data_IF_134108173825
#
_entry.id   IF_134108173825
#
_cell.length_a   1.000
_cell.length_b   1.000
_cell.length_c   1.000
_cell.angle_alpha   90.00
_cell.angle_beta   90.00
_cell.angle_gamma   90.00
#
_symmetry.space_group_name_H-M   'P 1'
#
loop_
_entity.id
_entity.type
_entity.pdbx_description
1 polymer ?
#
# COMPACT_ATOMS: atom_id res chain seq x y z
N UNK A 1 -13.01 14.64 17.33
CA UNK A 1 -12.08 13.21 17.11
C UNK A 1 -10.85 14.10 18.36
N UNK A 2 -9.89 13.00 18.88
CA UNK A 2 -8.69 13.20 19.58
C UNK A 2 -7.80 13.92 18.55
N UNK A 3 -6.96 14.70 19.30
CA UNK A 3 -5.57 15.32 18.43
C UNK A 3 -4.33 13.92 18.00
N UNK A 4 -4.31 12.60 18.86
CA UNK A 4 -3.81 11.44 18.37
C UNK A 4 -4.58 11.46 16.94
N UNK A 5 -5.90 11.21 17.20
CA UNK A 5 -6.14 10.23 16.07
C UNK A 5 -6.01 11.51 15.05
N UNK A 6 -5.77 12.63 14.82
CA UNK A 6 -6.07 13.47 13.49
C UNK A 6 -4.44 13.66 13.36
N UNK A 7 -3.38 13.12 14.49
CA UNK A 7 -2.00 13.09 13.61
C UNK A 7 -1.35 11.44 13.58
N UNK A 8 -2.45 10.61 13.64
CA UNK A 8 -2.24 9.18 13.25
C UNK A 8 -2.79 8.92 11.30
N UNK A 9 -4.30 9.94 11.63
CA UNK A 9 -4.62 10.24 10.13
C UNK A 9 -3.64 10.90 8.87
N UNK A 10 -3.17 11.89 9.94
CA UNK A 10 -1.94 12.98 8.98
C UNK A 10 -0.91 12.18 8.73
N UNK A 11 -0.39 11.00 9.53
CA UNK A 11 0.38 10.09 8.77
C UNK A 11 0.33 9.06 7.97
N UNK A 12 -1.16 8.32 8.17
CA UNK A 12 -1.16 7.73 6.45
C UNK A 12 -1.11 8.53 5.41
N UNK A 13 -1.32 9.89 5.29
CA UNK A 13 -1.55 10.32 4.22
C UNK A 13 -0.23 11.22 3.60
N UNK A 14 0.50 10.80 4.77
CA UNK A 14 1.94 11.00 4.50
C UNK A 14 2.22 9.99 3.68
N UNK A 15 1.86 8.83 4.49
CA UNK A 15 2.92 7.64 3.67
C UNK A 15 2.33 6.97 2.67
N UNK A 16 1.05 7.18 2.16
CA UNK A 16 0.13 7.30 0.54
C UNK A 16 1.36 7.86 -0.65
N UNK A 17 0.97 9.29 0.37
CA UNK A 17 2.45 10.16 -0.97
C UNK A 17 3.55 9.72 -1.27
N UNK A 18 4.31 9.28 -0.18
CA UNK A 18 5.26 8.72 -0.01
C UNK A 18 5.41 7.51 -0.79
N UNK A 19 4.71 6.70 -1.00
CA UNK A 19 4.00 6.07 -1.72
C UNK A 19 4.22 5.76 -3.45
N UNK A 20 3.17 7.04 -3.75
CA UNK A 20 2.80 7.31 -4.95
C UNK A 20 4.13 7.74 -5.56
N UNK A 21 5.15 8.96 -4.79
CA UNK A 21 6.26 9.32 -5.03
C UNK A 21 7.17 8.67 -5.60
N UNK A 22 7.23 7.07 -5.06
CA UNK A 22 8.29 5.84 -4.82
C UNK A 22 8.08 5.00 -6.21
N UNK A 23 6.69 5.19 -6.62
CA UNK A 23 6.36 4.50 -8.02
C UNK A 23 6.66 5.40 -9.03
N UNK A 24 6.35 6.30 -8.86
CA UNK A 24 7.10 7.52 -9.69
C UNK A 24 8.21 7.52 -10.03
N UNK A 25 9.51 7.22 -9.16
CA UNK A 25 10.60 7.42 -9.03
C UNK A 25 10.79 5.70 -9.44
N UNK A 26 10.32 4.93 -9.57
CA UNK A 26 10.59 3.67 -10.08
C UNK A 26 10.25 3.45 -11.96
N UNK A 27 9.01 3.99 -11.97
CA UNK A 27 8.49 3.68 -13.34
C UNK A 27 9.81 5.27 -14.20
N UNK A 28 10.48 5.90 -13.61
CA UNK A 28 11.21 6.80 -14.06
C UNK A 28 12.83 6.36 -14.04
N UNK A 29 13.03 5.42 -13.42
CA UNK A 29 14.50 4.26 -13.13
C UNK A 29 15.29 3.51 -14.55
N UNK A 30 15.68 4.08 -14.76
CA UNK A 30 16.45 3.33 -15.83
C UNK A 30 17.56 2.27 -15.28
N UNK A 31 18.35 2.14 -14.33
CA UNK A 31 19.17 1.50 -13.52
C UNK A 31 18.70 0.43 -12.86
N UNK A 32 18.70 -0.87 -13.19
CA UNK A 32 18.29 -2.03 -12.41
C UNK A 32 18.69 -2.15 -10.86
N UNK A 33 19.61 -1.64 -10.58
CA UNK A 33 20.31 -1.56 -9.40
C UNK A 33 19.06 -0.41 -8.51
N UNK A 34 18.74 0.95 -9.19
CA UNK A 34 18.08 1.81 -8.92
C UNK A 34 16.49 1.07 -8.42
N UNK A 35 16.01 0.57 -9.23
CA UNK A 35 15.01 -0.11 -9.26
C UNK A 35 14.87 -1.21 -8.43
N UNK A 36 15.68 -1.84 -8.00
CA UNK A 36 15.25 -3.39 -7.32
C UNK A 36 15.50 -2.56 -5.27
N UNK A 37 16.48 -1.00 -5.59
CA UNK A 37 16.45 -0.57 -3.96
C UNK A 37 14.99 0.41 -3.98
N UNK A 38 14.36 0.91 -4.99
CA UNK A 38 12.88 1.58 -5.04
C UNK A 38 12.05 0.66 -4.81
N UNK A 39 11.66 -0.57 -5.34
CA UNK A 39 10.61 -1.52 -5.28
C UNK A 39 10.81 -1.93 -3.73
N UNK A 40 12.12 -2.31 -3.13
CA UNK A 40 12.32 -2.87 -2.23
C UNK A 40 11.50 -1.69 -0.81
N UNK A 41 11.70 -0.29 -1.29
CA UNK A 41 11.69 0.70 -0.53
C UNK A 41 10.00 0.76 -0.45
N UNK A 42 9.36 0.70 -2.07
CA UNK A 42 7.95 0.30 -1.65
C UNK A 42 7.21 -0.38 -0.67
N UNK A 43 8.06 -1.85 -1.23
CA UNK A 43 7.18 -3.48 -0.27
C UNK A 43 7.63 -2.73 0.64
N UNK A 44 8.44 -2.26 1.64
CA UNK A 44 8.42 -1.99 3.08
C UNK A 44 7.74 -0.97 3.82
N UNK A 45 7.20 0.07 2.52
CA UNK A 45 6.38 1.45 3.25
C UNK A 45 5.08 0.75 3.45
N UNK A 46 4.50 -0.08 2.04
CA UNK A 46 3.39 -0.73 1.61
C UNK A 46 2.77 -1.76 3.40
N UNK A 47 4.20 -3.17 3.83
CA UNK A 47 4.44 -3.33 4.41
C UNK A 47 3.71 -2.40 6.01
N UNK A 48 4.46 -1.68 6.02
CA UNK A 48 4.63 -0.62 7.51
C UNK A 48 2.89 -0.51 7.73
N UNK A 49 2.36 0.40 6.44
CA UNK A 49 1.19 1.14 6.12
C UNK A 49 -0.08 0.01 6.27
N UNK A 50 0.11 -0.84 5.82
CA UNK A 50 -0.92 -2.30 5.91
C UNK A 50 -1.18 -2.85 7.44
N UNK A 51 -0.04 -2.80 8.15
CA UNK A 51 0.06 -3.29 9.84
C UNK A 51 -0.76 -2.46 10.52
N UNK A 52 -0.28 -0.81 10.17
CA UNK A 52 -1.00 0.32 10.83
C UNK A 52 -2.66 0.00 10.41
N UNK A 53 -2.94 0.40 9.22
CA UNK A 53 -4.53 0.04 9.15
C UNK A 53 -5.19 -0.93 9.86
N UNK A 54 -4.75 -2.71 9.62
CA UNK A 54 -4.75 -3.65 9.85
C UNK A 54 -5.54 -3.76 11.31
N UNK A 55 -3.87 -3.15 12.30
CA UNK A 55 -4.30 -3.29 13.45
C UNK A 55 -4.70 -2.38 14.27
N UNK A 56 -4.73 -1.14 14.15
CA UNK A 56 -5.35 -0.07 14.32
C UNK A 56 -6.90 0.81 13.90
N UNK A 57 -7.05 0.95 12.46
CA UNK A 57 -7.78 1.41 12.04
C UNK A 57 -9.06 0.27 11.52
N UNK A 58 -8.92 -0.66 11.37
CA UNK A 58 -9.66 -1.60 10.94
C UNK A 58 -10.58 -1.93 12.34
N UNK A 59 -9.69 -2.67 13.17
CA UNK A 59 -10.53 -2.99 14.37
C UNK A 59 -11.90 -1.91 15.19
N UNK A 60 -11.27 -0.53 15.01
CA UNK A 60 -11.61 0.53 15.16
C UNK A 60 -13.14 0.87 14.44
N UNK A 61 -13.51 0.42 13.02
CA UNK A 61 -14.17 0.45 11.96
C UNK A 61 -15.12 -0.49 11.45
N UNK A 62 -14.96 -2.02 12.40
CA UNK A 62 -15.51 -2.96 12.44
C UNK A 62 -17.11 -2.45 13.42
N UNK A 63 -18.00 -2.71 12.63
CA UNK A 63 -19.39 -2.97 12.64
C UNK A 63 -19.76 -1.23 13.08
N UNK A 64 -19.09 -1.18 12.34
CA UNK A 64 -19.74 1.03 11.84
C UNK A 64 -19.58 1.22 10.14
N UNK A 65 -19.12 0.43 9.79
CA UNK A 65 -19.48 0.38 8.19
C UNK A 65 -19.84 -0.99 7.61
N UNK A 66 -20.29 -1.13 6.40
CA UNK A 66 -20.97 -1.96 5.77
C UNK A 66 -20.02 -3.27 6.02
N UNK A 67 -20.54 -4.51 6.37
CA UNK A 67 -19.30 -5.35 6.20
C UNK A 67 -18.81 -6.25 4.66
N UNK A 68 -19.78 -6.06 4.13
CA UNK A 68 -19.27 -6.36 2.77
C UNK A 68 -17.71 -5.43 2.59
N UNK A 69 -17.70 -4.18 2.60
CA UNK A 69 -16.72 -3.06 2.22
C UNK A 69 -15.42 -3.73 3.95
N UNK A 70 -15.84 -3.78 4.76
CA UNK A 70 -14.74 -4.52 5.40
C UNK A 70 -13.97 -5.73 5.41
N UNK A 71 -14.88 -6.44 4.57
CA UNK A 71 -14.06 -7.99 3.76
C UNK A 71 -13.85 -7.28 2.69
N UNK A 72 -13.74 -6.75 1.79
CA UNK A 72 -13.14 -6.35 0.43
C UNK A 72 -12.05 -5.63 1.15
N UNK A 73 -11.80 -4.40 1.96
CA UNK A 73 -10.48 -4.30 2.47
C UNK A 73 -9.57 -5.09 2.49
N UNK A 74 -9.86 -6.36 3.30
CA UNK A 74 -8.82 -7.09 3.71
C UNK A 74 -7.96 -7.78 2.55
N UNK A 75 -9.10 -8.58 1.70
CA UNK A 75 -9.20 -9.10 0.69
C UNK A 75 -7.93 -8.63 -0.56
N UNK A 76 -7.89 -7.47 -0.53
CA UNK A 76 -7.26 -6.53 -1.23
C UNK A 76 -6.27 -6.39 -0.46
N UNK A 77 -5.66 -6.02 0.45
CA UNK A 77 -4.56 -6.33 1.23
C UNK A 77 -4.21 -7.50 1.02
N UNK A 78 -4.50 -8.67 1.42
CA UNK A 78 -4.20 -10.47 0.87
C UNK A 78 -3.19 -9.64 -0.12
N UNK A 79 -4.18 -9.49 -1.51
CA UNK A 79 -3.57 -9.42 -2.92
C UNK A 79 -2.63 -8.62 -3.08
N UNK A 80 -2.72 -7.13 -2.27
CA UNK A 80 -1.38 -6.08 -2.17
C UNK A 80 0.16 -7.28 -1.47
N UNK A 81 -0.23 -7.57 -0.31
CA UNK A 81 0.88 -8.98 0.26
C UNK A 81 1.34 -9.97 -0.65
N UNK A 82 0.45 -10.20 -1.02
CA UNK A 82 1.33 -11.48 -2.19
C UNK A 82 1.99 -10.97 -2.71
N UNK A 83 1.96 -10.10 -4.04
CA UNK A 83 2.66 -9.18 -5.00
C UNK A 83 3.93 -9.03 -3.98
N UNK A 84 3.79 -8.08 -2.86
CA UNK A 84 5.10 -7.92 -2.32
C UNK A 84 5.99 -8.72 -1.95
N UNK A 85 5.36 -9.86 -1.54
CA UNK A 85 6.04 -11.15 -1.25
C UNK A 85 6.98 -11.88 -2.60
N UNK A 86 6.18 -11.47 -3.49
CA UNK A 86 6.98 -12.49 -5.05
C UNK A 86 7.64 -11.27 -5.26
N UNK A 87 7.58 -9.87 -5.56
CA UNK A 87 8.58 -8.36 -5.32
C UNK A 87 9.60 -8.95 -4.59
N UNK A 88 9.54 -8.99 -3.25
CA UNK A 88 10.44 -8.88 -2.41
C UNK A 88 11.52 -10.21 -2.30
N UNK A 89 10.76 -11.62 -3.01
CA UNK A 89 11.70 -13.05 -3.32
C UNK A 89 12.24 -12.58 -4.77
N UNK A 90 11.97 -12.28 -5.39
CA UNK A 90 12.79 -11.41 -7.06
C UNK A 90 13.83 -10.71 -7.14
N UNK A 91 14.25 -10.57 -8.28
CA UNK A 91 15.12 -9.20 -8.77
C UNK A 91 14.51 -8.49 -9.99
N UNK A 92 15.23 -7.23 -10.21
CA UNK A 92 15.17 -6.79 -11.66
C UNK A 92 15.97 -7.65 -12.86
N UNK A 93 14.96 -7.91 -13.84
CA UNK A 93 15.54 -8.85 -14.98
C UNK A 93 14.85 -10.23 -14.86
N UNK A 94 13.97 -10.94 -13.99
CA UNK A 94 13.56 -11.73 -13.78
C UNK A 94 12.14 -11.81 -14.37
N UNK A 95 11.84 -12.73 -14.87
CA UNK A 95 10.46 -13.18 -15.06
C UNK A 95 9.07 -12.68 -14.27
N UNK A 96 8.47 -11.12 -15.82
CA UNK A 96 7.37 -10.92 -15.23
C UNK A 96 8.14 -10.04 -13.68
N UNK A 97 9.26 -9.68 -13.09
CA UNK A 97 9.30 -9.05 -12.15
C UNK A 97 9.04 -6.76 -12.10
N UNK A 98 9.28 -6.49 -13.11
CA UNK A 98 8.65 -5.35 -13.73
C UNK A 98 7.05 -5.03 -13.28
N UNK A 99 6.85 -6.13 -14.11
CA UNK A 99 5.12 -5.98 -14.71
C UNK A 99 4.37 -6.54 -12.60
N UNK A 100 4.79 -7.59 -12.06
CA UNK A 100 4.23 -6.93 -10.86
C UNK A 100 4.62 -6.01 -9.82
N UNK A 101 5.53 -5.67 -10.07
CA UNK A 101 5.92 -3.66 -9.51
C UNK A 101 4.39 -2.97 -9.96
N UNK A 102 4.53 -3.13 -11.11
CA UNK A 102 3.55 -2.16 -11.87
C UNK A 102 2.00 -2.45 -11.42
N UNK A 103 1.60 -3.73 -11.52
CA UNK A 103 0.45 -4.40 -11.00
C UNK A 103 0.21 -3.73 -9.08
N UNK A 104 1.36 -4.01 -8.70
CA UNK A 104 1.27 -3.61 -7.41
C UNK A 104 1.10 -1.71 -7.33
N UNK A 105 1.51 -1.36 -8.46
CA UNK A 105 1.53 0.09 -8.71
C UNK A 105 -0.16 0.52 -8.61
N UNK A 106 -0.68 0.12 -9.36
CA UNK A 106 -2.37 -0.30 -9.86
C UNK A 106 -2.99 -0.54 -8.87
N UNK A 107 -2.82 -2.17 -8.21
CA UNK A 107 -3.59 -1.76 -6.95
C UNK A 107 -3.35 -1.42 -6.08
N UNK A 108 -2.52 -0.35 -5.51
CA UNK A 108 -2.23 0.94 -4.69
C UNK A 108 -1.99 1.76 -4.80
N UNK A 109 -2.20 2.22 -6.55
CA UNK A 109 -2.64 3.66 -6.94
C UNK A 109 -4.09 3.86 -6.86
N UNK A 110 -4.78 2.28 -7.14
CA UNK A 110 -6.27 2.09 -7.12
C UNK A 110 -6.25 2.11 -5.27
N UNK A 111 -5.56 1.96 -4.33
CA UNK A 111 -5.92 1.97 -3.33
C UNK A 111 -6.31 2.94 -2.51
N UNK A 112 -5.73 4.10 -3.19
CA UNK A 112 -6.89 5.52 -3.28
C UNK A 112 -8.49 5.40 -3.22
N UNK A 113 -8.67 4.58 -4.05
CA UNK A 113 -10.00 4.61 -4.73
C UNK A 113 -10.64 2.87 -4.63
N UNK A 114 -9.91 2.34 -4.19
CA UNK A 114 -10.69 1.15 -4.11
C UNK A 114 -10.12 0.26 -2.64
N UNK A 115 -9.48 0.28 -1.73
CA UNK A 115 -9.27 0.54 -0.07
C UNK A 115 -10.63 1.02 0.52
N UNK A 116 -11.80 0.69 0.56
CA UNK A 116 -13.28 1.13 0.31
C UNK A 116 -12.97 2.04 1.65
N UNK A 117 -12.29 1.47 3.17
CA UNK A 117 -12.05 2.26 4.40
C UNK A 117 -11.00 3.35 4.48
N UNK A 118 -9.88 3.95 3.20
CA UNK A 118 -9.16 4.72 3.03
C UNK A 118 -10.20 6.32 3.10
N UNK A 119 -11.38 6.18 2.39
CA UNK A 119 -12.29 7.37 2.16
C UNK A 119 -12.71 7.37 3.28
N UNK A 120 -13.19 6.10 4.23
CA UNK A 120 -13.65 6.45 5.68
C UNK A 120 -13.21 7.21 6.39
N UNK A 121 -11.26 6.59 6.49
CA UNK A 121 -10.89 7.23 7.47
C UNK A 121 -10.17 8.90 6.85
N UNK A 122 -10.27 8.60 5.80
CA UNK A 122 -10.33 10.18 4.94
C UNK A 122 -8.69 10.15 4.97
N UNK A 123 -8.11 9.55 4.49
CA UNK A 123 -5.99 9.44 3.96
C UNK A 123 -6.17 9.52 2.77
#
# INVERSE_FOLDING_TARGET
MTKKAQDAIALLKADHRTVEELFEKFESAKAPTKQATLAKQICTELIIHTIIEEEIFYPALKGKIEDDMYDEAHVEHDGAKLLISQIMAGQPGEDFWDAKVTVLSEECGAACKIDPLSGVIGV
#
